data_IF_821573300963
#
_entry.id   IF_821573300963
#
_cell.length_a   1.000
_cell.length_b   1.000
_cell.length_c   1.000
_cell.angle_alpha   90.00
_cell.angle_beta   90.00
_cell.angle_gamma   90.00
#
_symmetry.space_group_name_H-M   'P 1'
#
loop_
_entity.id
_entity.type
_entity.pdbx_description
1 polymer ?
#
# COMPACT_ATOMS: atom_id res chain seq x y z
N UNK A 1 17.11 0.87 -11.95
CA UNK A 1 17.66 0.58 -10.30
C UNK A 1 16.85 0.13 -9.29
N UNK A 2 16.25 -1.35 -8.95
CA UNK A 2 15.81 -1.74 -7.60
C UNK A 2 16.35 -0.66 -6.56
N UNK A 3 15.73 0.43 -6.16
CA UNK A 3 16.44 0.85 -5.08
C UNK A 3 15.69 -0.23 -3.73
N UNK A 4 16.56 -0.47 -2.86
CA UNK A 4 16.54 -1.72 -1.87
C UNK A 4 15.10 -1.93 -1.19
N UNK A 5 14.61 -2.88 -1.05
CA UNK A 5 13.45 -2.78 -0.75
C UNK A 5 13.27 -2.17 0.88
N UNK A 6 12.21 -1.51 0.76
CA UNK A 6 12.20 -0.78 2.24
C UNK A 6 12.01 -1.44 3.60
N UNK A 7 12.81 -1.20 4.41
CA UNK A 7 12.92 -1.97 5.68
C UNK A 7 10.90 -1.90 6.26
N UNK A 8 10.45 -2.48 6.10
CA UNK A 8 9.02 -2.46 6.42
C UNK A 8 8.83 -2.84 7.73
N UNK A 9 9.41 -3.49 8.51
CA UNK A 9 9.63 -4.24 9.69
C UNK A 9 10.01 -2.66 10.76
N UNK A 10 10.91 -2.02 10.44
CA UNK A 10 11.58 -0.69 10.72
C UNK A 10 10.55 0.38 10.92
N UNK A 11 9.95 0.40 10.02
CA UNK A 11 8.56 1.57 9.74
C UNK A 11 7.81 1.40 10.88
N UNK A 12 6.61 0.38 10.43
CA UNK A 12 5.71 -0.64 11.48
C UNK A 12 6.48 0.04 12.88
N UNK A 13 7.46 -0.54 13.16
CA UNK A 13 7.86 -0.09 14.68
C UNK A 13 8.43 1.17 15.24
N UNK A 14 8.50 2.17 13.73
CA UNK A 14 8.75 3.25 14.08
C UNK A 14 7.29 4.47 14.09
N UNK A 15 6.58 3.80 13.79
CA UNK A 15 5.16 4.39 13.47
C UNK A 15 3.89 4.05 14.00
N UNK A 16 4.41 3.02 14.64
CA UNK A 16 3.31 2.18 15.79
C UNK A 16 3.90 2.67 17.47
N UNK A 17 2.78 3.58 17.69
CA UNK A 17 2.69 4.56 19.24
C UNK A 17 2.83 3.34 20.37
N UNK A 18 2.57 1.95 19.97
CA UNK A 18 3.12 0.87 21.28
C UNK A 18 4.39 0.47 20.85
N UNK A 19 4.52 -0.26 21.71
CA UNK A 19 6.02 -0.68 21.99
C UNK A 19 5.47 -2.59 21.46
N UNK A 20 5.90 -2.19 20.14
CA UNK A 20 5.15 -3.84 19.44
C UNK A 20 6.47 -4.50 18.83
N UNK A 21 6.31 -6.27 19.41
CA UNK A 21 7.07 -7.20 19.15
C UNK A 21 7.14 -7.60 17.46
N UNK A 22 7.85 -7.54 16.78
CA UNK A 22 8.01 -7.45 15.19
C UNK A 22 8.73 -8.71 15.42
N UNK A 23 8.13 -10.43 14.98
CA UNK A 23 8.51 -11.54 14.85
C UNK A 23 9.13 -11.36 13.62
N UNK A 24 10.41 -12.54 13.63
CA UNK A 24 11.03 -12.66 12.41
C UNK A 24 10.22 -13.34 11.16
N UNK A 25 9.16 -14.25 11.21
CA UNK A 25 7.56 -14.37 10.69
C UNK A 25 6.73 -13.83 10.43
N UNK A 26 6.47 -12.60 11.33
CA UNK A 26 5.58 -11.58 11.20
C UNK A 26 6.30 -10.46 9.81
N UNK A 27 7.77 -10.15 9.48
CA UNK A 27 8.23 -9.55 8.46
C UNK A 27 7.59 -9.93 7.25
N UNK A 28 7.94 -11.03 6.90
CA UNK A 28 7.11 -11.80 5.40
C UNK A 28 5.69 -11.23 5.56
N UNK A 29 4.59 -11.54 6.18
CA UNK A 29 3.62 -11.12 6.41
C UNK A 29 2.99 -9.58 6.31
N UNK A 30 3.41 -8.78 7.02
CA UNK A 30 3.68 -7.62 6.87
C UNK A 30 4.11 -7.26 4.99
N UNK A 31 5.32 -7.63 4.81
CA UNK A 31 5.11 -7.56 3.13
C UNK A 31 4.18 -8.13 2.03
N UNK A 32 3.54 -9.43 2.28
CA UNK A 32 2.28 -9.77 1.65
C UNK A 32 1.46 -8.76 1.95
N UNK A 33 0.88 -8.58 3.18
CA UNK A 33 0.13 -7.18 3.36
C UNK A 33 0.17 -6.07 2.64
N UNK A 34 1.32 -5.91 2.40
CA UNK A 34 1.60 -4.59 1.77
C UNK A 34 1.61 -4.69 -0.10
N UNK A 35 1.87 -5.90 -0.16
CA UNK A 35 1.64 -6.36 -2.06
C UNK A 35 0.46 -6.09 -2.41
N UNK A 36 -0.66 -6.97 -1.24
CA UNK A 36 -1.53 -6.82 -1.58
C UNK A 36 -2.43 -5.79 -1.40
N UNK A 37 -2.04 -5.05 -0.39
CA UNK A 37 -2.39 -3.58 -0.50
C UNK A 37 -2.23 -2.44 -1.72
N UNK A 38 -0.82 -2.63 -2.20
CA UNK A 38 -0.44 -1.88 -3.18
C UNK A 38 -0.95 -2.57 -4.52
N UNK A 39 -1.18 -3.91 -4.67
CA UNK A 39 -1.93 -4.30 -5.87
C UNK A 39 -3.38 -3.90 -6.00
N UNK A 40 -3.94 -4.22 -5.01
CA UNK A 40 -5.87 -3.72 -5.42
C UNK A 40 -5.60 -2.14 -5.37
N UNK A 41 -4.69 -1.81 -4.59
CA UNK A 41 -4.59 0.75 -5.02
C UNK A 41 -4.36 0.34 -6.05
N UNK A 42 -3.35 -0.18 -6.92
CA UNK A 42 -3.22 -0.38 -8.71
C UNK A 42 -4.25 -0.65 -10.03
N UNK A 43 -5.19 -1.59 -9.18
CA UNK A 43 -6.17 -2.05 -10.11
C UNK A 43 -7.32 -1.01 -10.00
N UNK A 44 -7.44 -0.32 -8.68
CA UNK A 44 -8.51 0.32 -8.40
C UNK A 44 -8.56 1.59 -9.22
N UNK A 45 -7.20 2.18 -8.99
CA UNK A 45 -6.38 3.44 -9.51
C UNK A 45 -6.62 3.33 -11.22
N UNK A 46 -6.45 2.03 -11.75
CA UNK A 46 -6.30 1.46 -13.43
C UNK A 46 -8.13 1.70 -13.72
N UNK A 47 -8.80 1.57 -13.02
CA UNK A 47 -10.31 1.58 -13.14
C UNK A 47 -10.51 2.85 -13.29
N UNK A 48 -10.04 4.02 -12.67
CA UNK A 48 -10.41 5.13 -12.38
C UNK A 48 -10.28 5.60 -13.51
N UNK A 49 -8.65 5.63 -13.87
CA UNK A 49 -7.77 6.13 -15.12
C UNK A 49 -8.67 5.62 -16.68
N UNK A 50 -9.12 4.65 -16.54
CA UNK A 50 -10.21 4.08 -17.81
C UNK A 50 -11.39 4.61 -17.78
N UNK A 51 -12.29 4.58 -16.70
CA UNK A 51 -13.65 6.03 -16.82
C UNK A 51 -13.37 7.24 -17.07
N UNK A 52 -12.12 7.88 -16.88
CA UNK A 52 -11.56 9.02 -17.41
C UNK A 52 -10.64 8.95 -18.71
N UNK A 53 -11.19 7.88 -19.47
CA UNK A 53 -10.24 7.75 -20.89
C UNK A 53 -8.82 7.95 -20.59
N UNK A 54 -7.95 8.26 -19.50
CA UNK A 54 -6.65 8.48 -19.65
C UNK A 54 -5.95 7.00 -19.94
N UNK A 55 -5.18 7.39 -21.13
CA UNK A 55 -4.08 6.24 -21.29
C UNK A 55 -2.34 6.14 -20.03
N UNK A 56 -2.90 6.66 -19.08
CA UNK A 56 -2.03 6.83 -17.75
C UNK A 56 -2.52 6.97 -16.44
N UNK A 57 -2.19 6.20 -15.14
CA UNK A 57 -1.96 6.62 -14.12
C UNK A 57 -1.98 7.48 -13.79
N UNK A 58 -2.46 8.76 -13.03
CA UNK A 58 -2.15 10.20 -12.93
C UNK A 58 -2.13 10.24 -11.40
N UNK A 59 -1.43 11.23 -10.74
CA UNK A 59 -1.73 11.33 -9.17
C UNK A 59 -3.00 11.54 -8.18
N UNK A 60 -3.58 12.59 -9.51
CA UNK A 60 -5.35 12.51 -9.25
C UNK A 60 -6.48 11.23 -8.90
N UNK A 61 -6.15 10.33 -10.03
CA UNK A 61 -6.93 8.98 -10.21
C UNK A 61 -6.80 8.38 -8.78
N UNK A 62 -5.02 8.09 -8.45
CA UNK A 62 -4.70 8.02 -6.91
C UNK A 62 -5.33 8.55 -5.89
N UNK A 63 -5.19 9.48 -5.89
CA UNK A 63 -5.87 10.61 -4.96
C UNK A 63 -7.27 10.02 -4.52
N UNK A 64 -8.08 10.05 -5.78
CA UNK A 64 -9.16 9.58 -5.96
C UNK A 64 -9.70 8.34 -4.74
N UNK A 65 -8.64 7.43 -5.13
CA UNK A 65 -9.32 5.93 -4.67
C UNK A 65 -8.84 5.84 -3.36
N UNK A 66 -7.22 6.34 -3.20
CA UNK A 66 -6.66 5.98 -1.91
C UNK A 66 -7.72 5.94 -0.84
N UNK A 67 -8.84 7.08 -0.43
CA UNK A 67 -9.16 7.37 0.67
C UNK A 67 -10.01 6.05 1.10
N UNK A 68 -10.50 5.75 0.14
CA UNK A 68 -11.97 4.17 0.19
C UNK A 68 -10.69 2.82 0.34
N UNK A 69 -9.28 2.91 -0.40
CA UNK A 69 -8.66 1.90 -0.57
C UNK A 69 -7.96 1.61 1.35
N UNK A 70 -8.33 2.79 1.83
CA UNK A 70 -7.44 2.97 2.85
C UNK A 70 -8.12 2.54 4.11
N UNK A 71 -9.55 2.59 4.28
CA UNK A 71 -10.67 2.55 4.41
C UNK A 71 -10.96 0.91 4.69
N UNK A 72 -10.59 0.17 3.21
CA UNK A 72 -10.79 -1.18 3.04
C UNK A 72 -9.55 -2.04 3.66
N UNK A 73 -8.45 -1.47 4.12
CA UNK A 73 -7.46 -2.02 4.57
C UNK A 73 -7.54 -2.00 6.04
N UNK A 74 -8.26 -1.87 6.92
CA UNK A 74 -8.51 -1.28 8.29
C UNK A 74 -8.87 -3.16 8.44
N UNK A 75 -8.22 -3.29 9.10
CA UNK A 75 -8.60 -4.37 10.23
C UNK A 75 -10.22 -4.54 10.87
#
# INVERSE_FOLDING_TARGET
>A
MLKKAPKLKYIVKTKTKSNINVRPTSEAMIELLTLIFLSNLAEEAKAKAFEEKSATIRAHHLKAVSKKMLKKARG
#
